data_IF_364739282879
#
_entry.id   IF_364739282879
#
_cell.length_a   1.000
_cell.length_b   1.000
_cell.length_c   1.000
_cell.angle_alpha   90.00
_cell.angle_beta   90.00
_cell.angle_gamma   90.00
#
_symmetry.space_group_name_H-M   'P 1'
#
loop_
_entity.id
_entity.type
_entity.pdbx_description
1 polymer ?
#
# COMPACT_ATOMS: atom_id res chain seq x y z
N UNK A 1 -21.16 10.09 25.25
CA UNK A 1 -21.33 8.87 23.98
C UNK A 1 -19.69 9.37 23.27
N UNK A 2 -18.77 8.02 23.20
CA UNK A 2 -17.91 8.08 22.57
C UNK A 2 -17.35 8.03 21.04
N UNK A 3 -16.90 9.11 20.73
CA UNK A 3 -16.49 8.89 19.01
C UNK A 3 -16.35 7.28 18.64
N UNK A 4 -15.78 6.61 19.16
CA UNK A 4 -16.19 4.96 18.48
C UNK A 4 -17.33 4.65 18.35
N UNK A 5 -17.93 4.83 19.36
CA UNK A 5 -19.54 4.54 19.47
C UNK A 5 -20.64 5.02 18.40
N UNK A 6 -19.97 6.30 18.30
CA UNK A 6 -20.87 7.17 17.54
C UNK A 6 -20.61 6.65 16.25
N UNK A 7 -19.00 7.00 15.31
CA UNK A 7 -18.47 5.89 14.35
C UNK A 7 -19.12 4.97 14.09
N UNK A 8 -19.17 3.94 14.98
CA UNK A 8 -20.04 2.54 14.73
C UNK A 8 -21.51 2.71 14.70
N UNK A 9 -22.08 3.33 14.82
CA UNK A 9 -23.70 3.60 14.65
C UNK A 9 -23.48 4.40 13.22
N UNK A 10 -22.58 4.58 12.40
CA UNK A 10 -23.11 5.84 11.13
C UNK A 10 -22.05 4.94 10.53
N UNK A 11 -21.55 3.37 10.65
CA UNK A 11 -19.99 2.71 9.90
C UNK A 11 -20.83 3.09 8.34
N UNK A 12 -21.93 2.70 7.74
CA UNK A 12 -22.67 1.93 6.55
C UNK A 12 -22.21 3.62 6.06
N UNK A 13 -23.11 4.48 6.39
CA UNK A 13 -22.66 5.64 5.74
C UNK A 13 -21.27 6.21 5.43
N UNK A 14 -20.58 6.39 6.85
CA UNK A 14 -19.03 6.66 6.70
C UNK A 14 -18.45 5.97 5.60
N UNK A 15 -18.58 4.21 4.91
CA UNK A 15 -17.88 3.72 4.60
C UNK A 15 -18.27 4.13 3.26
N UNK A 16 -19.61 4.49 2.72
CA UNK A 16 -20.06 4.29 1.32
C UNK A 16 -19.99 5.83 0.95
N UNK A 17 -19.44 6.81 1.96
CA UNK A 17 -19.12 8.21 1.39
C UNK A 17 -17.77 8.17 1.45
N UNK A 18 -17.35 6.82 1.76
CA UNK A 18 -15.40 6.84 1.85
C UNK A 18 -15.18 6.15 0.33
N UNK A 19 -15.64 4.92 0.38
CA UNK A 19 -15.81 4.41 -1.06
C UNK A 19 -16.05 5.50 -2.71
N UNK A 20 -17.12 6.08 -2.19
CA UNK A 20 -17.49 7.68 -3.20
C UNK A 20 -16.74 8.17 -3.62
N UNK A 21 -15.70 8.75 -2.45
CA UNK A 21 -14.61 9.57 -2.73
C UNK A 21 -13.38 9.28 -3.43
N UNK A 22 -13.19 7.54 -2.90
CA UNK A 22 -12.21 6.68 -3.23
C UNK A 22 -12.14 6.34 -4.82
N UNK A 23 -13.11 6.10 -5.18
CA UNK A 23 -13.85 5.75 -6.57
C UNK A 23 -13.59 7.01 -7.12
N UNK A 24 -13.69 8.33 -6.99
CA UNK A 24 -13.67 9.69 -8.03
C UNK A 24 -12.22 9.74 -8.23
N UNK A 25 -10.82 9.47 -7.64
CA UNK A 25 -10.11 9.64 -8.20
C UNK A 25 -9.60 8.30 -9.21
N UNK A 26 -10.29 7.92 -9.51
CA UNK A 26 -10.47 6.90 -11.00
C UNK A 26 -10.67 7.72 -12.03
N UNK A 27 -10.50 7.91 -13.45
CA UNK A 27 -11.38 8.38 -14.64
C UNK A 27 -12.75 8.40 -14.35
N UNK A 28 -13.12 9.27 -15.63
CA UNK A 28 -14.92 9.34 -15.32
C UNK A 28 -15.64 7.46 -15.09
N UNK A 29 -15.47 7.41 -16.36
CA UNK A 29 -15.67 5.89 -17.11
C UNK A 29 -15.79 5.34 -15.82
N UNK A 30 -14.27 4.84 -15.39
CA UNK A 30 -14.15 3.76 -14.63
C UNK A 30 -14.67 4.26 -13.11
N UNK A 31 -14.79 5.36 -12.59
CA UNK A 31 -15.85 6.08 -11.65
C UNK A 31 -17.43 5.47 -11.65
N UNK A 32 -17.67 5.91 -12.53
CA UNK A 32 -19.20 5.15 -13.07
C UNK A 32 -18.99 3.49 -13.09
N UNK A 33 -18.40 3.16 -13.60
CA UNK A 33 -18.50 1.39 -13.48
C UNK A 33 -18.20 0.83 -12.13
N UNK A 34 -17.05 1.21 -11.55
CA UNK A 34 -16.99 0.76 -10.21
C UNK A 34 -18.25 1.42 -9.20
N UNK A 35 -18.59 2.19 -9.41
CA UNK A 35 -20.29 2.65 -8.32
C UNK A 35 -21.34 1.68 -8.80
N UNK A 36 -21.67 1.54 -10.49
CA UNK A 36 -23.02 1.07 -10.66
C UNK A 36 -22.82 -0.12 -10.84
N UNK A 37 -21.90 -0.54 -11.14
CA UNK A 37 -21.85 -2.33 -11.35
C UNK A 37 -21.33 -3.48 -10.01
N UNK A 38 -23.06 -3.70 -9.50
CA UNK A 38 -23.10 -4.50 -8.29
C UNK A 38 -23.14 -5.85 -8.23
N UNK A 39 -22.86 -6.54 -9.71
CA UNK A 39 -22.40 -8.17 -10.02
C UNK A 39 -20.47 -8.18 -9.32
N UNK A 40 -20.33 -9.11 -8.09
CA UNK A 40 -18.93 -9.42 -7.63
C UNK A 40 -18.22 -9.69 -8.77
N UNK A 41 -18.53 -10.61 -10.11
CA UNK A 41 -17.59 -11.45 -11.13
C UNK A 41 -17.38 -9.99 -12.11
N UNK A 42 -18.18 -9.06 -12.52
CA UNK A 42 -18.18 -8.02 -13.18
C UNK A 42 -17.50 -6.94 -12.43
N UNK A 43 -17.58 -6.45 -11.45
CA UNK A 43 -16.92 -5.43 -11.04
C UNK A 43 -15.25 -6.23 -9.34
N UNK A 44 -14.66 -6.87 -9.55
CA UNK A 44 -13.97 -7.58 -8.91
C UNK A 44 -13.23 -6.24 -7.85
N UNK A 45 -12.78 -5.25 -8.84
CA UNK A 45 -11.52 -4.33 -8.37
C UNK A 45 -12.83 -3.17 -7.28
N UNK A 46 -14.35 -3.10 -7.36
CA UNK A 46 -14.46 -1.93 -6.78
C UNK A 46 -15.17 -3.20 -5.56
N UNK A 47 -15.40 -3.80 -5.70
CA UNK A 47 -15.83 -5.06 -4.46
C UNK A 47 -14.53 -5.35 -3.42
N UNK A 48 -13.46 -5.30 -3.88
CA UNK A 48 -11.92 -5.87 -3.19
C UNK A 48 -12.23 -4.10 -2.52
N UNK A 49 -12.13 -2.63 -3.41
CA UNK A 49 -11.81 -1.64 -2.41
C UNK A 49 -12.65 -1.36 -1.59
N UNK A 50 -14.07 -1.54 -1.64
CA UNK A 50 -14.98 -1.78 -0.75
C UNK A 50 -14.80 -2.31 0.38
N UNK A 51 -15.19 -3.56 0.79
CA UNK A 51 -14.75 -4.26 1.07
C UNK A 51 -13.30 -4.49 2.57
N UNK A 52 -12.08 -3.60 1.05
CA UNK A 52 -10.97 -3.23 2.26
C UNK A 52 -11.30 -1.88 2.77
N UNK A 53 -11.91 -1.19 2.55
CA UNK A 53 -12.24 0.47 3.14
C UNK A 53 -13.01 -0.48 4.68
N UNK A 54 -14.10 -1.22 4.63
CA UNK A 54 -14.95 -1.55 5.75
C UNK A 54 -14.20 -2.04 6.32
N UNK A 55 -13.63 -2.86 6.48
CA UNK A 55 -12.45 -3.88 7.05
C UNK A 55 -11.39 -3.24 7.94
N UNK A 56 -10.81 -2.11 6.88
CA UNK A 56 -10.27 -0.92 7.48
C UNK A 56 -10.76 0.04 8.39
N UNK A 57 -12.31 0.05 8.09
CA UNK A 57 -12.92 1.13 9.24
C UNK A 57 -13.01 0.69 10.59
N UNK A 58 -13.95 -0.96 10.30
CA UNK A 58 -13.44 -1.56 11.71
C UNK A 58 -12.50 -1.89 12.69
N UNK A 59 -11.40 -2.13 11.92
CA UNK A 59 -9.76 -2.02 12.26
C UNK A 59 -9.35 -0.70 13.36
N UNK A 60 -9.79 0.38 12.51
CA UNK A 60 -9.27 1.61 12.66
C UNK A 60 -10.56 2.28 14.53
N UNK A 61 -11.97 1.39 14.59
CA UNK A 61 -11.97 1.40 16.12
C UNK A 61 -11.83 0.91 16.43
N UNK A 62 -11.00 -0.25 16.57
CA UNK A 62 -10.39 -1.29 18.10
C UNK A 62 -9.09 -0.76 18.07
N UNK A 63 -8.12 -1.36 19.09
CA UNK A 63 -6.60 -0.98 19.28
C UNK A 63 -6.23 -1.39 18.21
N UNK A 64 -5.09 -0.94 17.60
CA UNK A 64 -5.05 -0.61 15.95
C UNK A 64 -3.87 -1.81 15.82
N UNK A 65 -3.76 -2.84 15.04
CA UNK A 65 -2.21 -3.98 14.68
C UNK A 65 -1.93 -3.38 13.17
N UNK A 66 -1.00 -3.22 13.60
CA UNK A 66 -0.37 -2.80 12.00
C UNK A 66 -0.12 -3.92 11.02
N UNK A 67 0.23 -5.15 11.39
CA UNK A 67 0.45 -6.16 10.73
C UNK A 67 -0.96 -6.70 10.20
N UNK A 68 -2.48 -6.07 10.69
CA UNK A 68 -3.87 -6.19 10.01
C UNK A 68 -3.74 -4.94 9.38
N UNK A 69 -3.99 -4.18 10.01
CA UNK A 69 -3.97 -3.55 8.85
C UNK A 69 -3.15 -2.92 7.43
N UNK A 70 -1.95 -3.52 7.52
CA UNK A 70 -0.97 -3.42 6.33
C UNK A 70 -2.18 -4.58 5.36
N UNK A 71 -2.08 -5.50 6.34
CA UNK A 71 -2.62 -6.90 5.41
C UNK A 71 -4.13 -6.22 4.71
N UNK A 72 -4.90 -5.45 5.53
CA UNK A 72 -6.27 -4.94 4.94
C UNK A 72 -5.98 -3.97 3.71
N UNK A 73 -4.85 -3.42 3.80
CA UNK A 73 -4.36 -2.48 2.90
C UNK A 73 -4.12 -2.71 1.51
N UNK A 74 -2.70 -4.23 1.81
CA UNK A 74 -2.17 -4.29 0.43
C UNK A 74 -2.66 -5.31 -0.49
N UNK A 75 -4.74 -5.41 -0.47
CA UNK A 75 -5.01 -5.49 -1.77
C UNK A 75 -5.59 -4.45 -2.49
N UNK A 76 -5.75 -3.26 -1.50
CA UNK A 76 -6.57 -2.16 -2.37
C UNK A 76 -4.95 -1.32 -3.13
N UNK A 77 -3.89 -1.67 -2.34
CA UNK A 77 -2.37 -0.67 -2.65
C UNK A 77 -2.22 -1.24 -3.84
N UNK A 78 -1.99 -2.96 -4.12
CA UNK A 78 -1.53 -3.42 -5.47
C UNK A 78 -2.52 -3.16 -6.48
N UNK A 79 -3.52 -2.45 -6.18
CA UNK A 79 -4.59 -2.77 -7.58
C UNK A 79 -3.90 -1.06 -8.09
N UNK A 80 -3.89 0.00 -6.91
CA UNK A 80 -3.60 0.89 -7.16
C UNK A 80 -1.89 1.44 -7.69
N UNK A 81 -1.16 0.29 -7.44
CA UNK A 81 0.07 0.33 -7.82
C UNK A 81 0.32 -0.09 -8.88
N UNK A 82 -0.43 -1.10 -9.91
CA UNK A 82 -0.33 -1.57 -11.48
C UNK A 82 -1.19 -0.44 -12.66
N UNK A 83 -1.45 0.30 -11.50
CA UNK A 83 -2.09 1.37 -12.17
C UNK A 83 -1.03 2.61 -12.71
N UNK A 84 -1.71 3.72 -13.35
CA UNK A 84 -0.54 4.87 -13.78
C UNK A 84 -1.36 6.11 -12.58
N UNK A 85 -0.93 5.98 -10.76
CA UNK A 85 -1.31 6.37 -9.76
C UNK A 85 -0.23 6.97 -9.45
N UNK A 86 0.09 8.62 -9.31
CA UNK A 86 1.25 8.45 -8.18
C UNK A 86 1.18 8.75 -7.18
N UNK A 87 2.45 8.60 -6.41
CA UNK A 87 2.43 7.98 -5.05
C UNK A 87 1.06 8.53 -4.11
N UNK A 88 1.70 10.23 -4.22
CA UNK A 88 0.11 11.51 -3.57
C UNK A 88 -1.70 10.88 -3.95
N UNK A 89 -1.63 10.45 -5.48
CA UNK A 89 -2.68 10.07 -5.67
C UNK A 89 -3.39 8.46 -5.25
N UNK A 90 -2.58 7.72 -5.07
CA UNK A 90 -2.64 6.53 -4.56
C UNK A 90 -2.79 6.40 -3.56
N UNK A 91 -2.46 7.04 -2.51
CA UNK A 91 -2.88 7.02 -1.30
C UNK A 91 -4.01 8.10 -0.59
N UNK A 92 -4.32 9.09 -1.23
CA UNK A 92 -5.14 10.28 -0.85
C UNK A 92 -6.32 9.81 -0.21
N UNK A 93 -6.93 8.32 -0.75
CA UNK A 93 -7.92 8.05 -0.86
C UNK A 93 -8.07 7.87 1.28
N UNK A 94 -7.54 7.29 1.84
CA UNK A 94 -7.12 7.49 3.22
C UNK A 94 -7.48 8.68 4.01
N UNK A 95 -6.99 9.84 3.19
CA UNK A 95 -7.02 10.74 3.76
C UNK A 95 -8.94 11.40 3.49
N UNK A 96 -9.23 11.28 2.65
CA UNK A 96 -10.67 11.65 2.62
C UNK A 96 -11.54 10.91 3.86
N UNK A 97 -11.45 10.03 5.12
CA UNK A 97 -11.95 9.42 5.79
C UNK A 97 -11.91 10.69 6.55
N UNK A 98 -11.03 11.47 6.83
CA UNK A 98 -10.77 12.46 7.74
C UNK A 98 -12.25 13.38 7.18
N UNK A 99 -12.08 13.73 5.95
CA UNK A 99 -13.49 14.76 5.76
C UNK A 99 -14.92 14.07 5.91
N UNK A 100 -14.69 13.10 5.71
CA UNK A 100 -15.81 12.36 5.42
C UNK A 100 -16.56 12.36 7.37
N UNK A 101 -15.78 11.77 8.26
CA UNK A 101 -15.63 12.08 9.27
C UNK A 101 -16.29 12.80 9.83
N UNK A 102 -15.56 14.33 9.93
CA UNK A 102 -15.70 15.38 10.11
C UNK A 102 -17.27 15.87 9.54
N UNK A 103 -17.35 15.62 8.58
CA UNK A 103 -19.12 15.79 7.93
C UNK A 103 -20.07 15.25 7.94
N UNK A 104 -19.46 14.09 9.04
CA UNK A 104 -20.64 12.77 9.53
C UNK A 104 -20.85 13.46 10.87
N UNK A 105 -20.10 13.75 11.39
CA UNK A 105 -20.71 14.40 13.15
C UNK A 105 -21.31 15.81 12.91
N UNK A 106 -22.37 16.08 13.62
CA UNK A 106 -23.15 17.02 13.65
C UNK A 106 -22.27 18.51 14.58
N UNK A 107 -22.79 18.91 14.15
CA UNK A 107 -22.45 20.13 15.46
C UNK A 107 -22.66 20.33 16.68
N UNK A 108 -23.98 19.73 16.68
CA UNK A 108 -24.50 19.11 18.04
C UNK A 108 -24.03 18.26 18.98
N UNK A 109 -22.93 17.24 18.57
CA UNK A 109 -22.58 16.38 19.00
C UNK A 109 -20.75 16.67 19.55
N UNK A 110 -20.36 18.40 19.38
CA UNK A 110 -19.11 18.87 19.59
C UNK A 110 -19.01 19.22 20.74
N UNK A 111 -18.95 18.40 21.55
CA UNK A 111 -18.35 18.23 23.35
C UNK A 111 -16.52 18.28 22.81
N UNK A 112 -16.19 18.95 24.11
CA UNK A 112 -14.46 19.34 24.22
C UNK A 112 -13.94 18.00 24.26
N UNK A 113 -14.28 16.62 24.77
CA UNK A 113 -14.10 15.10 25.23
C UNK A 113 -14.13 14.90 23.30
N UNK A 114 -14.99 14.74 22.86
CA UNK A 114 -15.17 14.17 21.42
C UNK A 114 -14.40 14.82 20.71
N UNK A 115 -13.77 15.86 20.55
CA UNK A 115 -12.74 16.83 19.66
C UNK A 115 -11.82 16.11 20.14
N UNK A 116 -11.13 15.87 21.36
CA UNK A 116 -9.60 15.29 21.75
C UNK A 116 -9.78 13.72 21.22
N UNK A 117 -11.11 13.22 21.25
CA UNK A 117 -11.13 11.67 20.41
C UNK A 117 -10.85 11.93 18.94
N UNK A 118 -11.76 12.45 18.68
CA UNK A 118 -11.54 13.04 16.89
C UNK A 118 -10.02 13.07 16.50
N UNK A 119 -9.58 14.23 17.70
CA UNK A 119 -7.98 14.28 17.16
C UNK A 119 -6.96 13.07 17.17
N UNK A 120 -7.06 11.95 18.10
CA UNK A 120 -6.71 11.14 18.40
C UNK A 120 -7.10 9.78 17.09
N UNK A 121 -7.81 9.80 17.20
CA UNK A 121 -8.15 8.62 15.95
C UNK A 121 -8.16 9.38 14.24
N UNK A 122 -7.76 10.54 13.94
CA UNK A 122 -6.84 11.51 13.10
C UNK A 122 -5.63 11.36 13.01
N UNK A 123 -5.40 10.68 14.11
CA UNK A 123 -3.23 10.48 13.76
C UNK A 123 -3.64 9.19 13.46
N UNK A 124 -4.57 8.06 13.99
CA UNK A 124 -4.29 6.86 13.10
C UNK A 124 -5.03 6.67 11.50
N UNK A 125 -5.63 7.63 11.37
CA UNK A 125 -5.26 7.51 9.70
C UNK A 125 -4.10 8.29 9.27
N UNK A 126 -3.22 8.80 10.19
CA UNK A 126 -2.25 9.80 9.90
C UNK A 126 -1.11 8.81 9.20
N UNK A 127 -0.89 7.60 10.46
CA UNK A 127 0.01 6.36 10.50
C UNK A 127 -0.61 5.65 8.94
N UNK A 128 -2.07 5.40 9.52
CA UNK A 128 -2.24 4.42 7.80
C UNK A 128 -1.91 4.98 6.85
N UNK A 129 -1.74 6.46 6.26
CA UNK A 129 -1.94 6.88 5.31
C UNK A 129 -0.32 6.68 5.09
N UNK A 130 0.86 6.77 6.27
CA UNK A 130 2.52 6.37 6.09
C UNK A 130 2.31 5.48 5.96
N UNK A 131 1.58 3.91 6.67
CA UNK A 131 1.82 2.73 5.96
C UNK A 131 1.33 2.29 4.25
N UNK A 132 0.22 2.80 3.97
CA UNK A 132 -0.16 3.06 2.59
C UNK A 132 1.02 3.49 1.73
N UNK A 133 1.49 4.45 1.75
CA UNK A 133 2.81 5.24 1.31
C UNK A 133 3.84 4.12 0.99
N UNK A 134 4.00 3.45 1.93
CA UNK A 134 5.50 2.43 2.02
C UNK A 134 4.63 1.36 1.33
N UNK A 135 4.11 0.48 1.72
CA UNK A 135 3.45 -0.46 0.73
C UNK A 135 3.44 -0.15 -0.89
N UNK A 136 3.01 1.19 -1.45
CA UNK A 136 2.77 1.48 -2.45
C UNK A 136 4.36 1.65 -3.33
N UNK A 137 4.82 2.05 -2.21
CA UNK A 137 6.70 2.06 -2.95
C UNK A 137 6.91 0.70 -3.13
N UNK A 138 7.04 -0.03 -2.05
CA UNK A 138 7.38 -1.73 -2.22
C UNK A 138 6.67 -1.97 -3.48
N UNK A 139 5.66 -2.04 -4.03
CA UNK A 139 4.62 -2.34 -4.68
C UNK A 139 5.43 -1.85 -6.25
N UNK A 140 5.73 -0.13 -5.98
CA UNK A 140 6.37 0.16 -7.33
C UNK A 140 7.86 -0.13 -7.84
N UNK A 141 8.66 -0.35 -6.73
CA UNK A 141 10.07 -1.12 -6.76
C UNK A 141 10.20 -2.25 -7.52
N UNK A 142 9.24 -3.46 -6.90
CA UNK A 142 9.22 -4.40 -7.48
C UNK A 142 8.28 -4.82 -8.76
N UNK A 143 7.65 -3.49 -9.22
CA UNK A 143 7.46 -3.70 -10.53
C UNK A 143 8.36 -2.80 -11.44
N UNK A 144 8.99 -1.97 -11.04
CA UNK A 144 10.50 -1.54 -12.03
C UNK A 144 11.75 -2.44 -11.94
N UNK A 145 11.64 -3.28 -11.08
CA UNK A 145 12.79 -4.38 -10.95
C UNK A 145 12.24 -6.11 -12.04
N UNK A 146 11.14 -5.89 -12.34
CA UNK A 146 10.73 -6.74 -12.74
C UNK A 146 10.87 -6.39 -14.26
N UNK A 147 10.51 -5.47 -14.68
CA UNK A 147 10.82 -4.38 -15.79
C UNK A 147 12.10 -4.45 -15.89
N UNK A 148 12.91 -3.89 -15.39
CA UNK A 148 14.31 -3.90 -15.96
C UNK A 148 14.83 -5.07 -15.76
N UNK A 149 14.70 -6.52 -15.43
CA UNK A 149 14.79 -7.72 -15.31
C UNK A 149 14.53 -8.60 -17.04
N UNK A 150 13.39 -7.90 -17.05
CA UNK A 150 12.73 -8.48 -18.28
C UNK A 150 13.39 -7.57 -19.52
N UNK A 151 13.82 -6.16 -19.73
CA UNK A 151 14.81 -5.76 -20.19
C UNK A 151 16.09 -6.19 -20.36
N UNK A 152 16.48 -6.25 -19.04
CA UNK A 152 17.82 -7.04 -19.56
C UNK A 152 17.70 -8.18 -20.03
N UNK A 153 16.87 -9.16 -19.94
CA UNK A 153 17.28 -10.53 -20.49
C UNK A 153 16.55 -10.50 -21.91
N UNK A 154 16.26 -9.23 -22.21
CA UNK A 154 15.29 -9.21 -23.82
C UNK A 154 16.59 -8.56 -24.51
N UNK A 155 17.22 -7.97 -24.01
CA UNK A 155 18.47 -7.51 -24.76
C UNK A 155 20.08 -8.57 -24.80
N UNK A 156 19.70 -8.82 -23.48
CA UNK A 156 20.80 -10.18 -23.21
C UNK A 156 20.82 -11.47 -24.49
N UNK A 157 19.75 -12.00 -25.09
CA UNK A 157 19.33 -12.66 -25.63
C UNK A 157 19.25 -12.23 -27.26
N UNK A 158 19.15 -10.64 -27.34
CA UNK A 158 19.52 -10.29 -28.45
C UNK A 158 20.70 -10.01 -29.07
N UNK A 159 21.70 -9.69 -28.26
CA UNK A 159 23.23 -9.74 -28.15
C UNK A 159 23.77 -11.61 -28.41
N UNK A 160 23.27 -12.36 -27.91
CA UNK A 160 23.35 -13.60 -27.95
C UNK A 160 23.00 -14.42 -29.16
N UNK A 161 22.13 -13.57 -29.61
CA UNK A 161 21.73 -14.13 -30.88
C UNK A 161 22.46 -13.54 -32.16
N UNK A 162 23.11 -12.31 -31.87
CA UNK A 162 23.96 -11.74 -32.95
C UNK A 162 25.37 -12.06 -32.87
N UNK A 163 25.63 -13.02 -32.19
CA UNK A 163 27.05 -13.05 -31.72
C UNK A 163 28.10 -12.28 -30.90
N UNK A 164 27.33 -11.52 -30.06
CA UNK A 164 27.89 -10.38 -29.34
C UNK A 164 28.45 -10.61 -27.90
N UNK A 165 27.56 -11.62 -27.65
CA UNK A 165 28.02 -12.27 -26.28
C UNK A 165 28.84 -13.25 -26.15
N UNK A 166 30.56 -12.69 -25.53
CA UNK A 166 31.87 -12.96 -25.39
C UNK A 166 31.42 -13.93 -24.11
N UNK A 167 31.83 -15.12 -23.58
CA UNK A 167 31.97 -15.70 -22.16
C UNK A 167 33.25 -15.12 -21.77
N UNK A 168 33.87 -14.44 -20.93
CA UNK A 168 35.00 -14.05 -20.56
C UNK A 168 34.77 -15.49 -19.38
N UNK A 169 35.72 -16.32 -19.20
CA UNK A 169 36.43 -17.40 -18.60
C UNK A 169 36.45 -16.97 -17.08
N UNK A 170 35.43 -17.88 -16.26
CA UNK A 170 35.66 -16.87 -14.72
C UNK A 170 37.14 -17.66 -14.56
N UNK A 171 38.38 -16.42 -14.11
CA UNK A 171 39.08 -16.41 -13.47
C UNK A 171 39.23 -17.89 -12.09
N UNK A 172 39.60 -18.83 -12.19
CA UNK A 172 39.59 -19.61 -11.26
C UNK A 172 40.24 -18.44 -9.84
N UNK A 173 39.35 -18.30 -8.60
CA UNK A 173 40.67 -17.77 -7.54
C UNK A 173 41.60 -18.37 -7.54
N UNK A 174 42.95 -17.56 -7.65
CA UNK A 174 44.01 -18.52 -7.17
C UNK A 174 44.18 -18.59 -5.67
N UNK A 175 43.58 -19.83 -5.48
CA UNK A 175 43.49 -20.60 -3.84
C UNK A 175 44.98 -20.80 -3.27
N UNK A 176 45.93 -21.21 -4.17
CA UNK A 176 47.28 -21.35 -3.36
C UNK A 176 48.43 -20.26 -3.32
N UNK A 177 47.90 -18.89 -3.16
CA UNK A 177 48.33 -17.46 -2.47
C UNK A 177 47.68 -17.39 -1.04
N UNK A 178 46.77 -18.52 -0.51
CA UNK A 178 46.54 -17.89 0.59
C UNK A 178 48.00 -18.52 2.01
N UNK A 179 48.85 -17.77 1.99
CA UNK A 179 50.10 -18.18 3.23
C UNK A 179 49.51 -17.76 4.46
N UNK A 180 48.86 -18.47 5.14
CA UNK A 180 48.07 -18.57 6.27
C UNK A 180 49.36 -18.34 7.27
N UNK A 181 49.92 -17.26 7.65
CA UNK A 181 50.72 -17.04 8.46
C UNK A 181 51.12 -18.40 9.92
N UNK A 182 51.75 -19.33 10.16
CA UNK A 182 51.81 -19.95 10.79
C UNK A 182 52.48 -19.09 12.05
N UNK A 183 51.85 -18.13 12.46
CA UNK A 183 52.36 -17.58 13.44
C UNK A 183 52.84 -18.57 14.60
N UNK A 184 54.16 -18.23 15.45
CA UNK A 184 55.02 -19.16 15.91
C UNK A 184 54.84 -18.67 17.52
N UNK A 185 54.21 -20.13 17.95
CA UNK A 185 54.33 -20.63 19.17
C UNK A 185 56.27 -20.12 19.68
N UNK A 186 56.34 -19.40 20.91
CA UNK A 186 57.44 -19.84 21.72
C UNK A 186 57.01 -18.88 22.98
N UNK A 187 57.29 -19.77 23.80
CA UNK A 187 57.80 -19.80 25.07
C UNK A 187 58.46 -18.67 25.78
N UNK A 188 57.70 -17.87 26.79
CA UNK A 188 58.33 -17.69 28.01
C UNK A 188 57.08 -17.34 29.05
#
# INVERSE_FOLDING_TARGET
MTLNTLLAQRKTAIVKKWFAATVKTYPPDTAKFLKSQKDPFANPVGRTIYQGLEALFDELLKETDHNVMQALLDPIIRIRAVQNFSPSQATSFIFFLKNVIRNTIKKEDFQAQLFSELLLFESKIDELSLMAFNLFMNCREKIYELKANEMKNRTFRAFERAGLVREIPAEQPDLDNINICKGASNDL
#
